data_IF_793725115661
#
_entry.id   IF_793725115661
#
_cell.length_a   1.000
_cell.length_b   1.000
_cell.length_c   1.000
_cell.angle_alpha   90.00
_cell.angle_beta   90.00
_cell.angle_gamma   90.00
#
_symmetry.space_group_name_H-M   'P 1'
#
loop_
_entity.id
_entity.type
_entity.pdbx_description
1 polymer ?
#
# COMPACT_ATOMS: atom_id res chain seq x y z
N UNK A 1 -11.02 25.46 -21.51
CA UNK A 1 -10.68 23.54 -21.48
C UNK A 1 -12.16 23.16 -21.42
N UNK A 2 -12.67 22.18 -22.33
CA UNK A 2 -14.19 21.28 -21.65
C UNK A 2 -13.63 20.63 -20.36
N UNK A 3 -14.75 21.00 -20.02
CA UNK A 3 -14.95 20.07 -18.37
C UNK A 3 -14.28 18.66 -18.54
N UNK A 4 -14.12 18.04 -19.42
CA UNK A 4 -13.99 16.84 -19.40
C UNK A 4 -12.76 16.54 -20.31
N UNK A 5 -11.60 16.92 -19.73
CA UNK A 5 -10.05 17.14 -19.52
C UNK A 5 -9.83 15.21 -20.83
N UNK A 6 -10.63 13.98 -20.14
CA UNK A 6 -10.88 12.91 -20.55
C UNK A 6 -11.35 12.95 -22.49
N UNK A 7 -12.46 13.64 -22.38
CA UNK A 7 -13.41 13.61 -23.51
C UNK A 7 -12.23 14.69 -24.30
N UNK A 8 -11.61 15.38 -24.65
CA UNK A 8 -10.51 15.94 -25.53
C UNK A 8 -9.36 15.03 -25.33
N UNK A 9 -9.14 13.79 -25.27
CA UNK A 9 -8.77 12.64 -25.03
C UNK A 9 -9.55 11.60 -26.22
N UNK A 10 -10.53 11.87 -25.90
CA UNK A 10 -11.33 11.49 -27.08
C UNK A 10 -12.19 9.80 -25.67
N UNK A 11 -11.84 9.87 -24.54
CA UNK A 11 -12.67 9.24 -23.57
C UNK A 11 -13.55 9.57 -23.02
N UNK A 12 -15.03 9.17 -23.69
CA UNK A 12 -16.09 8.94 -22.81
C UNK A 12 -16.53 8.53 -21.33
N UNK A 13 -16.82 9.77 -20.74
CA UNK A 13 -16.96 9.72 -19.33
C UNK A 13 -18.18 8.78 -18.84
N UNK A 14 -18.41 8.18 -17.81
CA UNK A 14 -19.39 7.27 -17.27
C UNK A 14 -19.81 7.69 -16.18
N UNK A 15 -21.03 6.68 -15.69
CA UNK A 15 -21.69 7.26 -14.34
C UNK A 15 -21.20 5.81 -13.66
N UNK A 16 -20.40 5.91 -12.83
CA UNK A 16 -20.36 4.64 -11.74
C UNK A 16 -21.12 4.54 -10.78
N UNK A 17 -22.03 3.07 -10.89
CA UNK A 17 -22.35 2.71 -9.84
C UNK A 17 -22.20 1.45 -9.53
N UNK A 18 -21.04 1.01 -9.52
CA UNK A 18 -20.77 -0.41 -9.10
C UNK A 18 -19.96 -0.70 -7.60
N UNK A 19 -19.68 0.97 -7.66
CA UNK A 19 -18.59 1.43 -6.31
C UNK A 19 -16.82 1.46 -6.87
N UNK A 20 -16.68 1.85 -5.09
CA UNK A 20 -14.89 2.01 -5.51
C UNK A 20 -13.98 0.91 -6.16
N UNK A 21 -14.09 0.99 -7.70
CA UNK A 21 -13.08 -0.28 -8.16
C UNK A 21 -11.93 0.43 -8.86
N UNK A 22 -11.32 -0.69 -8.50
CA UNK A 22 -9.95 -0.20 -9.57
C UNK A 22 -10.07 -0.01 -10.69
N UNK A 23 -10.48 -0.73 -12.24
CA UNK A 23 -10.83 -0.58 -12.77
C UNK A 23 -11.07 0.90 -13.75
N UNK A 24 -11.69 1.39 -12.90
CA UNK A 24 -12.39 2.91 -12.79
C UNK A 24 -11.81 3.78 -12.36
N UNK A 25 -10.71 3.61 -11.95
CA UNK A 25 -9.71 5.18 -11.01
C UNK A 25 -9.69 4.82 -10.03
N UNK A 26 -10.77 4.18 -9.10
CA UNK A 26 -11.28 4.29 -7.83
C UNK A 26 -12.29 5.24 -7.28
N UNK A 27 -12.01 5.82 -6.02
CA UNK A 27 -13.05 6.95 -5.57
C UNK A 27 -12.65 8.12 -6.26
N UNK A 28 -13.93 8.82 -6.34
CA UNK A 28 -13.45 10.46 -6.89
C UNK A 28 -13.13 11.22 -5.60
N UNK A 29 -12.03 12.64 -5.44
CA UNK A 29 -11.75 13.07 -4.10
C UNK A 29 -12.94 14.15 -4.15
N UNK A 30 -13.55 13.95 -2.62
CA UNK A 30 -14.23 14.88 -2.05
C UNK A 30 -13.44 16.70 -2.15
N UNK A 31 -14.56 17.81 -2.17
CA UNK A 31 -13.77 19.03 -2.39
C UNK A 31 -12.61 19.46 -1.33
N UNK A 32 -13.16 18.99 -0.02
CA UNK A 32 -11.96 19.28 0.78
C UNK A 32 -10.50 18.85 0.69
N UNK A 33 -10.17 17.86 -0.15
CA UNK A 33 -8.99 17.09 -0.22
C UNK A 33 -8.92 17.68 -1.75
N UNK A 34 -9.25 18.15 -2.65
CA UNK A 34 -9.01 18.59 -3.94
C UNK A 34 -8.14 19.96 -3.27
N UNK A 35 -9.12 21.15 -2.17
CA UNK A 35 -8.37 22.21 -1.77
C UNK A 35 -7.07 22.14 -1.02
N UNK A 36 -6.76 21.00 0.04
CA UNK A 36 -5.79 20.66 0.72
C UNK A 36 -4.92 20.29 -0.22
N UNK A 37 -5.08 19.47 -1.73
CA UNK A 37 -3.93 18.98 -2.66
C UNK A 37 -3.74 20.10 -3.25
N UNK A 38 -4.43 20.66 -3.75
CA UNK A 38 -3.81 22.77 -4.44
C UNK A 38 -3.23 22.94 -3.18
N UNK A 39 -3.41 23.25 -2.31
CA UNK A 39 -2.55 24.30 -1.08
C UNK A 39 -1.35 23.93 -1.13
N UNK A 40 -1.23 22.83 -0.93
CA UNK A 40 0.16 21.97 -0.87
C UNK A 40 0.82 21.93 -2.44
N UNK A 41 0.73 22.35 -3.51
CA UNK A 41 1.46 21.63 -4.23
C UNK A 41 2.55 22.80 -4.72
N UNK A 42 2.29 23.69 -4.18
CA UNK A 42 3.60 24.80 -4.27
C UNK A 42 4.43 24.83 -3.05
N UNK A 43 4.61 24.28 -2.15
CA UNK A 43 5.65 23.97 -0.84
C UNK A 43 6.51 23.14 -1.41
N UNK A 44 7.55 23.42 -0.46
CA UNK A 44 8.37 22.53 -0.24
C UNK A 44 8.88 21.95 1.23
N UNK A 45 8.56 20.60 1.79
CA UNK A 45 8.56 20.40 3.42
C UNK A 45 9.71 19.57 3.28
N UNK A 46 10.30 18.97 4.40
CA UNK A 46 11.34 17.67 5.12
C UNK A 46 9.92 16.51 4.75
N UNK A 47 10.34 15.63 4.30
CA UNK A 47 9.38 14.75 3.89
C UNK A 47 9.20 13.71 5.23
N UNK A 48 10.14 13.29 5.50
CA UNK A 48 10.52 12.86 7.15
C UNK A 48 9.31 13.55 8.61
N UNK A 49 9.63 15.02 8.51
CA UNK A 49 8.61 15.74 9.27
C UNK A 49 7.11 15.32 8.65
N UNK A 50 6.69 15.57 7.39
CA UNK A 50 5.46 15.42 7.39
C UNK A 50 5.08 14.04 7.32
N UNK A 51 5.52 12.76 7.03
CA UNK A 51 5.38 11.87 7.14
C UNK A 51 5.46 11.05 8.82
N UNK A 52 6.24 11.80 9.71
CA UNK A 52 5.68 11.64 10.92
C UNK A 52 4.55 12.20 11.72
N UNK A 53 4.31 13.30 11.18
CA UNK A 53 3.10 14.23 11.61
C UNK A 53 2.03 13.62 11.30
N UNK A 54 1.57 13.04 9.58
CA UNK A 54 0.36 12.76 9.56
C UNK A 54 0.23 11.17 9.78
N UNK A 55 1.41 10.58 10.03
CA UNK A 55 1.40 8.96 11.00
C UNK A 55 0.83 8.94 12.35
N UNK A 56 1.49 10.28 12.90
CA UNK A 56 1.05 10.41 14.16
C UNK A 56 -0.77 10.39 14.79
N UNK A 57 -0.83 11.61 13.60
CA UNK A 57 -2.30 11.90 13.25
C UNK A 57 -3.13 10.77 13.20
N UNK A 58 -2.80 9.52 12.19
CA UNK A 58 -3.79 8.63 12.17
C UNK A 58 -3.57 7.32 13.38
N UNK A 59 -2.44 7.47 14.15
CA UNK A 59 -2.52 6.89 15.01
C UNK A 59 -3.23 6.65 16.10
N UNK A 60 -3.22 8.32 16.61
CA UNK A 60 -4.79 8.50 17.88
C UNK A 60 -5.68 8.60 16.94
N UNK A 61 -6.07 8.93 15.72
CA UNK A 61 -7.57 8.42 14.87
C UNK A 61 -7.76 6.89 15.10
N UNK A 62 -7.01 6.19 14.51
CA UNK A 62 -7.29 4.83 14.84
C UNK A 62 -6.73 3.55 16.34
N UNK A 63 -6.75 4.33 17.27
CA UNK A 63 -5.69 3.88 18.64
C UNK A 63 -5.10 3.12 18.03
N UNK A 64 -3.69 3.15 17.52
CA UNK A 64 -2.51 2.58 16.94
C UNK A 64 -1.25 3.19 17.96
N UNK A 65 -0.51 2.17 17.98
CA UNK A 65 0.81 2.78 18.94
C UNK A 65 1.45 3.64 17.45
N UNK A 66 1.59 3.13 16.27
CA UNK A 66 2.03 3.95 14.74
C UNK A 66 1.20 3.72 13.93
N UNK A 67 1.32 4.91 12.73
CA UNK A 67 0.64 4.56 11.91
C UNK A 67 1.94 5.08 10.63
N UNK A 68 2.13 4.55 9.45
CA UNK A 68 3.04 4.53 8.35
C UNK A 68 2.50 4.94 7.16
N UNK A 69 2.83 5.34 6.71
CA UNK A 69 1.88 5.88 5.62
C UNK A 69 2.62 5.58 3.84
N UNK A 70 2.42 5.21 2.99
CA UNK A 70 2.63 4.44 1.78
C UNK A 70 2.25 5.13 0.88
N UNK A 71 2.71 4.77 -0.73
CA UNK A 71 2.08 5.07 -1.70
C UNK A 71 0.71 4.07 -2.41
N UNK A 72 0.47 3.31 -1.27
CA UNK A 72 -0.74 2.32 -1.76
C UNK A 72 -0.44 0.77 -0.91
N UNK A 73 -1.66 0.12 -0.79
CA UNK A 73 -1.82 -1.24 -0.12
C UNK A 73 -0.08 -2.18 -0.30
N UNK A 74 -0.64 -2.21 -1.83
CA UNK A 74 0.84 -2.69 -2.51
C UNK A 74 2.43 -2.66 -1.98
N UNK A 75 2.32 -1.41 -1.77
CA UNK A 75 3.68 -0.86 -1.14
C UNK A 75 3.74 -1.25 0.21
N UNK A 76 2.66 -1.10 0.75
CA UNK A 76 2.37 -1.69 2.29
C UNK A 76 2.81 -2.76 2.82
N UNK A 77 2.63 -3.97 1.93
CA UNK A 77 2.40 -5.20 1.91
C UNK A 77 4.37 -5.20 1.59
N UNK A 78 4.35 -4.66 0.68
CA UNK A 78 6.10 -4.78 0.03
C UNK A 78 7.22 -4.29 1.24
N UNK A 79 6.63 -3.21 1.84
CA UNK A 79 7.63 -2.68 2.85
C UNK A 79 7.53 -2.88 4.10
N UNK A 80 6.82 -3.75 4.53
CA UNK A 80 6.30 -4.43 5.44
C UNK A 80 6.83 -5.58 5.90
N UNK A 81 7.07 -6.42 4.52
CA UNK A 81 7.76 -7.34 4.47
C UNK A 81 8.97 -7.29 4.75
N UNK A 82 9.99 -6.15 3.83
CA UNK A 82 11.16 -5.95 4.17
C UNK A 82 11.42 -5.72 5.88
N UNK A 83 10.03 -4.76 6.38
CA UNK A 83 10.83 -4.55 8.01
C UNK A 83 10.72 -6.02 8.71
N UNK A 84 9.71 -6.59 8.62
CA UNK A 84 10.32 -7.88 9.21
C UNK A 84 11.30 -8.46 8.79
N UNK A 85 11.83 -8.66 7.60
CA UNK A 85 13.30 -9.76 7.71
C UNK A 85 14.39 -8.72 7.70
N UNK A 86 14.43 -7.09 7.48
CA UNK A 86 15.74 -6.67 7.72
C UNK A 86 15.63 -5.96 9.21
N UNK A 87 14.77 -5.53 9.89
CA UNK A 87 14.21 -4.72 10.96
C UNK A 87 15.03 -3.27 10.54
N UNK A 88 15.95 -2.59 11.57
CA UNK A 88 16.76 -1.52 11.40
C UNK A 88 17.98 -1.65 10.85
N UNK A 89 18.46 -2.96 9.93
CA UNK A 89 19.69 -3.19 9.77
C UNK A 89 20.33 -2.49 8.51
N UNK A 90 20.79 -1.98 8.25
CA UNK A 90 21.41 -0.97 7.05
C UNK A 90 21.67 -2.00 5.79
N UNK A 91 22.58 -3.07 6.53
CA UNK A 91 23.62 -3.83 5.71
C UNK A 91 22.45 -4.99 5.19
N UNK A 92 21.18 -5.59 5.97
CA UNK A 92 20.66 -6.02 5.62
C UNK A 92 19.37 -5.80 4.43
N UNK A 93 18.81 -4.06 4.96
CA UNK A 93 18.27 -3.22 3.75
C UNK A 93 18.32 -3.15 2.75
N UNK A 94 19.78 -2.93 2.61
CA UNK A 94 20.82 -3.17 1.27
C UNK A 94 20.51 -4.31 0.65
N UNK A 95 20.69 -5.19 1.22
CA UNK A 95 20.84 -6.07 0.56
C UNK A 95 19.35 -7.17 -0.10
N UNK A 96 18.23 -6.92 0.24
CA UNK A 96 17.57 -6.92 -0.01
C UNK A 96 17.09 -6.52 -1.49
N UNK A 97 16.59 -7.49 -2.71
CA UNK A 97 16.10 -8.48 -2.12
C UNK A 97 16.61 -9.83 -1.77
N UNK A 98 17.28 -9.84 -2.29
CA UNK A 98 18.91 -11.47 -1.89
C UNK A 98 18.62 -11.20 -0.17
N UNK A 99 17.89 -12.72 -0.36
CA UNK A 99 17.61 -12.76 1.03
C UNK A 99 18.30 -14.06 1.48
N UNK A 100 19.74 -14.07 1.24
CA UNK A 100 20.57 -14.74 1.48
C UNK A 100 21.29 -14.45 2.85
N UNK A 101 21.16 -16.20 3.71
CA UNK A 101 20.75 -15.25 5.63
C UNK A 101 20.08 -14.90 5.91
N UNK A 102 18.77 -14.75 5.21
CA UNK A 102 17.70 -13.77 6.28
C UNK A 102 16.48 -14.79 6.19
N UNK A 103 16.09 -14.42 7.33
CA UNK A 103 14.84 -15.47 7.40
C UNK A 103 13.52 -14.75 6.44
N UNK A 104 13.27 -15.62 5.45
CA UNK A 104 12.25 -14.95 4.66
C UNK A 104 11.18 -15.80 4.07
N UNK A 105 10.71 -16.35 5.03
CA UNK A 105 9.71 -17.48 4.87
C UNK A 105 8.27 -16.86 5.41
N UNK A 106 7.33 -15.97 4.70
CA UNK A 106 5.81 -15.49 5.11
C UNK A 106 4.66 -16.76 4.92
N UNK A 107 4.07 -17.26 6.13
CA UNK A 107 3.41 -18.29 6.54
C UNK A 107 1.63 -17.28 6.03
N UNK A 108 1.26 -18.10 5.02
CA UNK A 108 -0.14 -17.82 4.34
C UNK A 108 -1.41 -18.75 4.01
N UNK A 109 -2.68 -18.32 4.68
CA UNK A 109 -3.48 -19.43 4.77
C UNK A 109 -3.80 -19.75 3.06
N UNK A 110 -4.03 -21.48 2.99
CA UNK A 110 -3.86 -21.40 1.58
C UNK A 110 -5.66 -20.82 1.14
N UNK A 111 -6.52 -20.76 1.70
CA UNK A 111 -7.66 -19.81 1.44
C UNK A 111 -7.54 -18.50 1.16
N UNK A 112 -6.93 -17.74 1.36
CA UNK A 112 -6.18 -16.41 1.59
C UNK A 112 -5.40 -16.20 -0.07
N UNK A 113 -5.18 -17.36 -0.36
CA UNK A 113 -4.69 -17.01 -2.08
C UNK A 113 -5.07 -16.33 -2.58
N UNK A 114 -4.74 -14.91 -2.86
CA UNK A 114 -4.80 -13.75 -4.26
C UNK A 114 -4.22 -13.06 -4.75
N UNK A 115 -4.49 -12.01 -6.11
CA UNK A 115 -3.66 -11.77 -6.36
C UNK A 115 -2.32 -10.71 -6.26
N UNK A 116 -3.39 -10.32 -4.90
CA UNK A 116 -2.18 -8.88 -4.24
C UNK A 116 -1.17 -9.62 -2.93
N UNK A 117 -0.73 -11.06 -2.82
CA UNK A 117 0.30 -11.94 -2.00
C UNK A 117 1.35 -11.89 -2.85
N UNK A 118 1.54 -11.36 -3.73
CA UNK A 118 2.85 -11.14 -4.63
C UNK A 118 3.54 -10.19 -4.40
N UNK A 119 2.78 -9.08 -3.77
CA UNK A 119 3.43 -7.79 -3.14
C UNK A 119 4.36 -8.23 -1.78
N UNK A 120 4.30 -9.67 -1.04
CA UNK A 120 4.61 -9.66 -0.16
C UNK A 120 6.52 -10.09 -0.75
N UNK A 121 6.52 -10.88 -1.67
CA UNK A 121 7.62 -11.81 -2.29
C UNK A 121 8.63 -10.40 -2.79
N UNK A 122 7.70 -8.98 -3.08
CA UNK A 122 8.47 -8.12 -3.73
C UNK A 122 9.80 -7.81 -3.35
N UNK A 123 10.00 -8.10 -1.66
CA UNK A 123 11.26 -8.05 -0.98
C UNK A 123 12.28 -9.57 -0.54
N UNK A 124 11.60 -10.06 -1.94
CA UNK A 124 12.11 -11.21 -1.65
C UNK A 124 11.85 -12.54 -0.69
N UNK A 125 10.96 -12.25 -0.28
CA UNK A 125 10.31 -13.35 0.60
C UNK A 125 9.61 -14.86 -0.09
N UNK A 126 9.71 -15.73 0.33
CA UNK A 126 8.54 -16.64 0.02
C UNK A 126 7.22 -16.89 0.73
N UNK A 127 6.73 -17.40 0.03
CA UNK A 127 5.36 -17.78 0.82
C UNK A 127 4.91 -18.80 1.28
N UNK A 128 5.12 -19.55 2.53
CA UNK A 128 4.68 -20.89 3.01
C UNK A 128 3.51 -21.05 3.09
N UNK A 129 2.99 -21.85 2.24
CA UNK A 129 1.59 -21.99 2.63
C UNK A 129 0.82 -23.02 3.75
N UNK A 130 0.00 -22.71 4.70
CA UNK A 130 -0.65 -24.10 5.15
C UNK A 130 -2.33 -23.68 5.10
N UNK A 131 -3.00 -24.66 5.53
CA UNK A 131 -4.45 -24.54 5.58
C UNK A 131 -5.35 -24.95 4.20
N UNK A 132 -6.18 -25.17 4.60
CA UNK A 132 -6.94 -25.67 3.00
C UNK A 132 -7.45 -24.52 2.81
N UNK A 133 -7.95 -24.73 1.08
CA UNK A 133 -8.10 -24.12 0.06
C UNK A 133 -10.08 -23.85 0.76
N UNK A 134 -10.27 -24.56 1.26
CA UNK A 134 -12.00 -24.61 1.47
C UNK A 134 -12.33 -23.91 2.88
N UNK A 135 -11.29 -24.00 3.67
CA UNK A 135 -11.66 -23.43 4.86
C UNK A 135 -10.31 -23.17 5.86
N UNK A 136 -9.98 -21.90 6.83
CA UNK A 136 -9.24 -21.72 7.86
C UNK A 136 -9.08 -23.11 8.45
N UNK A 137 -7.76 -23.27 8.36
CA UNK A 137 -6.98 -24.22 9.64
C UNK A 137 -5.88 -24.25 9.67
N UNK A 138 -5.68 -25.04 11.20
CA UNK A 138 -4.10 -25.27 11.74
C UNK A 138 -3.13 -26.03 11.31
N UNK A 139 -3.64 -27.05 10.18
CA UNK A 139 -2.77 -28.02 9.56
C UNK A 139 -2.53 -27.80 7.89
#
# INVERSE_FOLDING_TARGET
MSKKIYSDLGIEPIINAIGSVTLLGGSTQPPEVIDAMQSAQDMYVPMDELEEKAGNYLAELFGAEACYITSGAGSALTLTTAAFMAGDNDDLIVQLPDTTGIKDEILIQSRQRYHYERCLTYAGAKLVEFGSKDQVTKD
#
